data_IF_327762827102
#
_entry.id   IF_327762827102
#
_cell.length_a   1.000
_cell.length_b   1.000
_cell.length_c   1.000
_cell.angle_alpha   90.00
_cell.angle_beta   90.00
_cell.angle_gamma   90.00
#
_symmetry.space_group_name_H-M   'P 1'
#
loop_
_entity.id
_entity.type
_entity.pdbx_description
1 polymer ?
#
# COMPACT_ATOMS: atom_id res chain seq x y z
N UNK A 1 23.30 65.10 -4.61
CA UNK A 1 22.92 66.22 -3.90
C UNK A 1 21.55 66.18 -3.22
N UNK A 2 21.61 67.02 -1.74
CA UNK A 2 20.31 66.90 -1.20
C UNK A 2 19.93 65.55 -0.35
N UNK A 3 20.16 65.57 0.62
CA UNK A 3 20.33 65.69 2.04
C UNK A 3 19.05 66.86 2.72
N UNK A 4 18.66 66.56 3.86
CA UNK A 4 17.87 67.11 4.73
C UNK A 4 16.73 66.32 5.36
N UNK A 5 16.16 65.92 6.56
CA UNK A 5 16.33 66.52 7.84
C UNK A 5 15.44 65.32 9.02
N UNK A 6 16.18 65.14 9.54
CA UNK A 6 16.21 64.73 11.35
C UNK A 6 14.50 65.82 11.58
N UNK A 7 13.88 65.75 12.57
CA UNK A 7 13.20 65.98 14.06
C UNK A 7 12.47 65.33 14.70
N UNK A 8 13.25 65.12 15.73
CA UNK A 8 12.91 64.52 17.21
C UNK A 8 11.36 65.73 18.12
N UNK A 9 10.51 65.06 18.56
CA UNK A 9 9.28 65.44 19.32
C UNK A 9 9.57 64.77 20.90
N UNK A 10 10.67 65.95 21.63
CA UNK A 10 9.96 65.54 23.02
C UNK A 10 9.02 66.66 23.48
N UNK A 11 8.18 66.32 24.43
CA UNK A 11 7.60 66.64 25.48
C UNK A 11 6.93 66.14 26.15
N UNK A 12 7.09 65.88 27.60
CA UNK A 12 6.78 66.98 28.59
C UNK A 12 5.30 65.94 29.00
N UNK A 13 5.83 65.34 30.68
CA UNK A 13 5.59 65.62 32.36
C UNK A 13 3.71 66.49 32.54
N UNK A 14 3.50 65.34 33.46
CA UNK A 14 2.77 65.88 34.46
C UNK A 14 2.30 64.97 35.07
N UNK A 15 2.79 65.30 36.52
CA UNK A 15 2.47 64.50 37.48
C UNK A 15 1.59 64.70 38.19
N UNK A 16 0.41 64.17 38.68
CA UNK A 16 -0.56 64.14 39.80
C UNK A 16 -0.45 62.81 41.16
N UNK A 17 -0.17 63.16 41.78
CA UNK A 17 0.06 62.03 43.31
C UNK A 17 -1.63 62.25 43.66
N UNK A 18 -2.28 61.16 43.79
CA UNK A 18 -3.18 61.19 44.94
C UNK A 18 -2.90 59.65 45.39
N UNK A 19 -2.84 59.67 46.85
CA UNK A 19 -3.71 58.94 47.43
C UNK A 19 -3.83 57.69 47.50
N UNK A 20 -3.19 56.74 48.68
CA UNK A 20 -3.18 55.33 48.98
C UNK A 20 -4.05 54.47 49.10
N UNK A 21 -4.22 53.63 48.67
CA UNK A 21 -4.95 52.45 49.03
C UNK A 21 -4.07 51.34 48.77
N UNK A 22 -4.02 50.46 50.09
CA UNK A 22 -3.31 49.27 50.27
C UNK A 22 -4.28 47.88 49.27
N UNK A 23 -3.43 48.11 48.81
CA UNK A 23 -4.23 46.73 47.82
C UNK A 23 -3.73 45.51 47.88
N UNK A 24 -3.94 44.50 48.57
CA UNK A 24 -3.24 43.20 48.60
C UNK A 24 -2.96 42.57 47.10
N UNK A 25 -2.12 42.29 46.51
CA UNK A 25 -1.32 41.67 45.01
C UNK A 25 -1.82 39.65 45.72
N UNK A 26 -3.05 40.07 45.54
CA UNK A 26 -3.25 38.39 44.80
C UNK A 26 -2.31 38.17 43.51
N UNK A 27 -1.77 37.56 43.44
CA UNK A 27 -0.49 36.50 42.77
C UNK A 27 -1.30 36.10 42.00
N UNK A 28 -2.14 36.04 41.51
CA UNK A 28 -2.72 35.44 40.25
C UNK A 28 -1.82 34.95 39.16
N UNK A 29 -0.88 33.86 39.61
CA UNK A 29 -0.42 32.83 38.41
C UNK A 29 -1.52 32.84 37.52
N UNK A 30 -1.47 33.53 35.88
CA UNK A 30 -2.16 32.35 35.44
C UNK A 30 -1.61 31.32 35.03
N UNK A 31 -2.40 29.86 35.41
CA UNK A 31 -2.64 28.92 35.16
C UNK A 31 -3.00 28.81 33.63
N UNK A 32 -1.87 28.96 33.13
CA UNK A 32 -1.75 28.36 31.13
C UNK A 32 -1.75 26.99 31.54
N UNK A 33 -3.05 27.37 31.19
CA UNK A 33 -3.76 25.93 30.65
C UNK A 33 -3.07 25.49 29.44
N UNK A 34 -2.55 24.54 29.94
CA UNK A 34 -2.07 23.62 28.29
C UNK A 34 -2.66 22.80 28.01
N UNK A 35 -3.40 23.35 26.83
CA UNK A 35 -4.64 22.53 26.22
C UNK A 35 -3.18 21.73 25.50
N UNK A 36 -2.87 20.69 25.63
CA UNK A 36 -2.51 19.26 25.10
C UNK A 36 -3.45 19.14 23.92
N UNK A 37 -3.36 20.21 23.04
CA UNK A 37 -4.27 19.56 21.77
C UNK A 37 -3.84 17.80 20.82
N UNK A 38 -4.79 17.34 21.88
CA UNK A 38 -4.50 15.97 21.17
C UNK A 38 -5.04 16.43 19.93
N UNK A 39 -4.26 16.46 19.25
CA UNK A 39 -4.00 15.97 17.42
C UNK A 39 -4.64 14.79 17.77
N UNK A 40 -5.73 14.42 17.51
CA UNK A 40 -5.51 12.89 16.85
C UNK A 40 -4.89 12.47 15.96
N UNK A 41 -3.66 12.29 16.22
CA UNK A 41 -2.97 10.95 15.41
C UNK A 41 -3.85 10.03 14.94
N UNK A 42 -4.19 10.13 13.96
CA UNK A 42 -4.78 9.03 13.25
C UNK A 42 -4.11 7.66 13.07
N UNK A 43 -3.64 7.44 13.68
CA UNK A 43 -2.85 5.96 13.70
C UNK A 43 -3.38 5.36 12.63
N UNK A 44 -3.13 5.47 11.23
CA UNK A 44 -3.20 4.60 9.81
C UNK A 44 -3.15 3.30 10.82
N UNK A 45 -3.79 2.61 11.15
CA UNK A 45 -3.28 1.37 11.68
C UNK A 45 -2.55 1.03 10.43
N UNK A 46 -1.74 0.47 10.72
CA UNK A 46 -0.18 -0.16 10.22
C UNK A 46 -1.16 -1.58 9.71
N UNK A 47 -1.91 -1.69 8.77
CA UNK A 47 -2.40 -2.82 8.67
C UNK A 47 -1.46 -4.29 8.31
N UNK A 48 -1.56 -5.07 9.23
CA UNK A 48 -0.34 -6.14 9.57
C UNK A 48 -0.44 -7.22 8.37
N UNK A 49 0.28 -7.39 6.98
CA UNK A 49 -0.04 -8.20 5.90
C UNK A 49 1.56 -9.23 6.40
N UNK A 50 0.90 -10.23 5.83
CA UNK A 50 2.26 -11.62 6.21
C UNK A 50 3.46 -11.16 4.79
N UNK A 51 4.47 -11.28 5.66
CA UNK A 51 5.82 -10.76 4.97
C UNK A 51 6.34 -12.22 4.91
N UNK A 52 5.93 -13.28 4.97
CA UNK A 52 6.18 -14.53 4.36
C UNK A 52 5.69 -14.78 3.36
N UNK A 53 4.89 -14.14 2.79
CA UNK A 53 4.36 -14.56 1.05
C UNK A 53 5.36 -14.44 0.10
N UNK A 54 5.54 -15.02 -0.50
CA UNK A 54 6.04 -14.89 -1.91
C UNK A 54 5.36 -14.88 -3.69
N UNK A 55 5.77 -14.68 -4.34
CA UNK A 55 4.91 -14.33 -5.88
C UNK A 55 6.12 -14.65 -6.70
N UNK A 56 4.85 -15.24 -7.50
CA UNK A 56 5.69 -15.95 -8.60
C UNK A 56 4.89 -15.55 -9.89
N UNK A 57 5.79 -15.22 -10.64
CA UNK A 57 5.13 -14.34 -11.92
C UNK A 57 4.77 -15.72 -13.18
N UNK A 58 3.38 -15.52 -13.92
CA UNK A 58 3.38 -16.70 -14.11
C UNK A 58 3.15 -16.48 -15.60
N UNK A 59 2.57 -15.66 -16.33
CA UNK A 59 2.52 -14.89 -17.69
C UNK A 59 2.45 -13.34 -17.77
N UNK A 60 2.65 -12.66 -18.49
CA UNK A 60 2.64 -11.18 -19.05
C UNK A 60 2.58 -10.89 -20.52
N UNK A 61 1.80 -9.93 -21.05
CA UNK A 61 1.07 -9.21 -22.07
C UNK A 61 1.64 -8.24 -22.26
N UNK A 62 2.60 -6.95 -23.22
CA UNK A 62 2.86 -7.79 -24.07
C UNK A 62 4.41 -8.15 -23.68
N UNK A 63 4.96 -8.79 -24.98
CA UNK A 63 6.34 -9.23 -24.42
C UNK A 63 7.27 -8.52 -24.19
N UNK A 64 8.41 -8.57 -23.12
CA UNK A 64 9.51 -7.88 -22.92
C UNK A 64 10.31 -7.01 -23.99
N UNK A 65 10.87 -6.13 -24.06
CA UNK A 65 12.13 -5.31 -24.63
C UNK A 65 13.09 -6.24 -24.60
N UNK A 66 13.42 -6.76 -23.70
CA UNK A 66 14.69 -7.83 -23.57
C UNK A 66 14.57 -8.64 -22.56
N UNK A 67 15.24 -10.01 -22.76
CA UNK A 67 15.18 -11.07 -21.48
C UNK A 67 15.98 -10.88 -20.29
N UNK A 68 16.35 -9.50 -20.44
CA UNK A 68 16.85 -8.95 -19.06
C UNK A 68 15.96 -7.88 -18.39
N UNK A 69 14.71 -7.77 -19.35
CA UNK A 69 13.95 -6.69 -18.42
C UNK A 69 12.12 -7.72 -18.56
N UNK A 70 12.40 -8.73 -18.36
CA UNK A 70 11.08 -9.26 -18.43
C UNK A 70 9.81 -9.34 -16.77
N UNK A 71 8.98 -9.57 -17.19
CA UNK A 71 7.73 -9.30 -16.43
C UNK A 71 8.26 -10.39 -14.70
N UNK A 72 9.27 -11.02 -15.05
CA UNK A 72 9.53 -12.06 -13.61
C UNK A 72 10.34 -10.81 -12.98
N UNK A 73 10.58 -9.83 -13.41
CA UNK A 73 11.80 -8.79 -12.49
C UNK A 73 11.16 -8.50 -11.28
N UNK A 74 9.60 -7.80 -11.57
CA UNK A 74 8.17 -7.73 -11.01
C UNK A 74 8.60 -8.26 -9.06
N UNK A 75 9.03 -9.04 -9.31
CA UNK A 75 9.01 -10.21 -7.85
C UNK A 75 10.69 -10.64 -7.87
N UNK A 76 11.54 -10.06 -8.28
CA UNK A 76 12.54 -10.57 -7.28
C UNK A 76 13.04 -10.01 -6.74
N UNK A 77 12.96 -8.95 -6.11
CA UNK A 77 13.32 -8.23 -4.75
C UNK A 77 14.24 -7.43 -5.22
N UNK A 78 14.31 -7.28 -6.01
CA UNK A 78 15.81 -6.54 -6.47
C UNK A 78 15.37 -4.79 -7.02
N UNK A 79 15.67 -4.18 -6.08
CA UNK A 79 15.19 -2.76 -6.57
C UNK A 79 15.77 -1.52 -7.54
N UNK A 80 17.18 -2.06 -7.28
CA UNK A 80 18.27 -0.75 -7.91
C UNK A 80 19.38 -1.54 -8.42
N UNK A 81 18.97 -2.80 -8.95
CA UNK A 81 19.97 -3.28 -10.36
C UNK A 81 20.06 -3.17 -11.64
N UNK A 82 19.38 -1.53 -11.48
CA UNK A 82 19.49 -1.48 -12.97
C UNK A 82 18.69 -2.22 -14.08
N UNK A 83 18.96 -2.26 -15.28
CA UNK A 83 18.11 -3.16 -16.30
C UNK A 83 17.87 -4.61 -15.70
N UNK A 84 18.53 -5.25 -14.61
CA UNK A 84 17.99 -6.35 -14.57
C UNK A 84 16.98 -6.42 -13.29
N UNK A 85 16.95 -5.63 -13.38
CA UNK A 85 15.87 -5.06 -11.55
C UNK A 85 14.57 -4.28 -11.97
N UNK A 86 13.60 -4.32 -13.41
CA UNK A 86 12.68 -4.16 -13.76
C UNK A 86 12.15 -4.47 -14.89
N UNK A 87 11.39 -4.82 -14.92
CA UNK A 87 9.98 -4.65 -16.17
C UNK A 87 9.53 -4.29 -16.97
N UNK A 88 10.09 -4.05 -18.57
CA UNK A 88 10.05 -3.30 -19.41
C UNK A 88 9.24 -3.82 -20.86
N UNK A 89 8.25 -2.90 -21.05
CA UNK A 89 7.30 -4.17 -22.36
C UNK A 89 7.21 -2.52 -23.29
N UNK A 90 7.11 -2.96 -24.79
CA UNK A 90 6.23 -1.75 -25.86
C UNK A 90 4.86 -2.31 -25.39
N UNK A 91 4.24 -1.09 -24.84
CA UNK A 91 2.96 -0.31 -24.48
C UNK A 91 1.88 -0.44 -26.05
N UNK A 92 1.15 -1.06 -26.17
CA UNK A 92 0.27 -0.82 -27.39
C UNK A 92 -1.23 -1.14 -26.84
N UNK A 93 -1.29 -0.32 -25.83
CA UNK A 93 -2.61 0.55 -25.05
C UNK A 93 -3.15 -0.50 -24.24
N UNK A 94 -2.43 -1.54 -23.77
CA UNK A 94 -2.09 -2.73 -22.55
C UNK A 94 -1.36 -3.31 -22.48
N UNK A 95 -0.87 -3.08 -21.04
CA UNK A 95 -0.09 -4.73 -20.05
C UNK A 95 -0.48 -5.21 -18.87
N UNK A 96 -0.57 -6.37 -19.31
CA UNK A 96 -1.26 -7.21 -17.72
C UNK A 96 0.55 -8.24 -17.42
N UNK A 97 0.01 -8.74 -16.23
CA UNK A 97 0.78 -9.63 -15.58
C UNK A 97 0.15 -10.40 -14.45
N UNK A 98 0.18 -11.82 -15.11
CA UNK A 98 -0.74 -12.68 -13.75
C UNK A 98 0.58 -13.16 -13.06
N UNK A 99 0.46 -12.91 -11.50
CA UNK A 99 1.01 -14.48 -10.43
C UNK A 99 0.23 -14.87 -9.56
N UNK A 100 1.02 -15.46 -9.01
CA UNK A 100 0.05 -15.99 -7.99
C UNK A 100 1.19 -16.19 -6.40
N UNK A 101 0.14 -15.83 -5.73
CA UNK A 101 1.10 -16.04 -4.40
C UNK A 101 1.00 -17.17 -3.62
N UNK A 102 2.12 -17.87 -3.12
CA UNK A 102 2.43 -18.87 -2.38
C UNK A 102 1.46 -18.90 -0.89
N UNK A 103 0.97 -18.44 -0.45
CA UNK A 103 -0.23 -18.27 0.36
C UNK A 103 -1.40 -17.79 -0.26
N UNK A 104 -3.36 -17.75 0.03
CA UNK A 104 -4.05 -17.38 -0.32
C UNK A 104 -4.18 -16.16 1.07
N UNK A 105 -4.15 -14.24 0.55
CA UNK A 105 -4.73 -13.73 1.41
C UNK A 105 -5.56 -12.40 0.78
N UNK A 106 -5.73 -11.78 1.94
CA UNK A 106 -7.02 -10.30 1.68
C UNK A 106 -5.56 -9.38 1.29
N UNK A 107 -5.91 -8.73 0.31
CA UNK A 107 -5.15 -7.87 -0.48
C UNK A 107 -5.37 -6.61 0.34
N UNK A 108 -4.24 -5.87 1.04
CA UNK A 108 -4.50 -4.80 2.38
C UNK A 108 -3.72 -3.49 1.19
N UNK A 109 -3.16 -3.88 0.00
CA UNK A 109 -2.50 -3.24 -0.26
C UNK A 109 -1.00 -3.61 -1.39
N UNK A 110 -0.51 -2.26 -1.97
CA UNK A 110 0.65 -2.54 -2.63
C UNK A 110 1.55 -1.83 -2.94
N UNK A 111 2.40 -2.03 -3.38
CA UNK A 111 3.76 -1.15 -3.30
C UNK A 111 4.46 -0.82 -4.57
N UNK A 112 4.49 0.16 -5.71
CA UNK A 112 5.00 0.05 -7.01
C UNK A 112 6.55 0.98 -6.63
N UNK A 113 7.47 0.24 -7.70
CA UNK A 113 9.07 1.10 -7.04
C UNK A 113 8.83 1.23 -8.97
N UNK A 114 9.46 2.05 -9.19
CA UNK A 114 10.13 2.90 -10.36
C UNK A 114 11.33 2.10 -11.00
N UNK A 115 11.41 2.23 -12.02
CA UNK A 115 12.81 1.76 -12.60
C UNK A 115 14.24 2.77 -12.68
N UNK A 116 15.37 2.32 -13.16
CA UNK A 116 16.68 2.76 -13.12
C UNK A 116 16.65 4.33 -13.30
N UNK A 117 15.78 4.51 -14.75
CA UNK A 117 15.79 5.45 -15.42
C UNK A 117 14.70 6.57 -15.77
N UNK A 118 13.96 6.28 -14.92
CA UNK A 118 12.59 7.17 -14.63
C UNK A 118 12.39 8.69 -14.87
N UNK A 119 13.83 8.74 -14.32
CA UNK A 119 14.22 10.96 -14.32
C UNK A 119 14.69 11.52 -15.84
N UNK A 120 14.75 10.15 -16.68
CA UNK A 120 14.56 10.52 -17.92
C UNK A 120 13.77 10.37 -18.76
N UNK A 121 13.33 8.99 -18.23
CA UNK A 121 12.16 8.31 -19.17
C UNK A 121 10.70 8.40 -18.44
N UNK A 122 10.40 9.24 -17.76
CA UNK A 122 9.53 9.27 -16.60
C UNK A 122 7.84 8.96 -17.46
N UNK A 123 7.17 9.27 -18.96
CA UNK A 123 6.56 8.49 -19.00
C UNK A 123 6.12 7.44 -19.62
N UNK A 124 7.47 6.21 -18.96
CA UNK A 124 6.88 4.91 -18.88
C UNK A 124 6.17 4.54 -17.60
N UNK A 125 5.88 5.54 -16.70
CA UNK A 125 5.54 4.60 -15.42
C UNK A 125 3.77 4.64 -15.70
N UNK A 126 3.33 3.52 -15.26
CA UNK A 126 1.59 3.36 -15.17
C UNK A 126 0.35 4.43 -15.07
N UNK A 127 -0.18 4.83 -15.80
CA UNK A 127 -0.72 6.01 -15.47
C UNK A 127 -2.51 5.64 -15.46
N UNK A 128 -2.53 4.70 -15.22
CA UNK A 128 -3.85 4.11 -15.18
C UNK A 128 -3.73 2.31 -15.24
N UNK A 129 -4.50 1.78 -14.48
CA UNK A 129 -4.16 0.06 -14.12
C UNK A 129 -5.49 -0.33 -13.01
N UNK A 130 -6.06 -1.73 -13.34
CA UNK A 130 -6.47 -2.37 -12.43
C UNK A 130 -6.10 -3.29 -11.51
N UNK A 131 -5.92 -4.13 -10.92
CA UNK A 131 -5.91 -5.18 -10.03
C UNK A 131 -6.79 -6.17 -9.42
N UNK A 132 -6.54 -7.43 -9.98
CA UNK A 132 -7.57 -8.36 -10.06
C UNK A 132 -7.24 -9.39 -8.99
N UNK A 133 -8.21 -10.27 -8.58
CA UNK A 133 -8.14 -11.79 -7.92
C UNK A 133 -9.04 -13.03 -8.52
N UNK A 134 -8.45 -13.81 -8.25
CA UNK A 134 -8.95 -15.05 -8.42
C UNK A 134 -8.56 -16.20 -7.25
N UNK A 135 -9.19 -17.51 -7.37
CA UNK A 135 -8.54 -18.48 -6.65
C UNK A 135 -8.24 -19.78 -7.51
N UNK A 136 -9.17 -19.84 -8.93
CA UNK A 136 -8.92 -20.99 -9.96
C UNK A 136 -7.88 -20.86 -10.61
N UNK A 137 -7.22 -19.67 -10.93
CA UNK A 137 -6.19 -19.23 -11.77
C UNK A 137 -6.51 -19.21 -13.38
N UNK A 138 -7.78 -19.39 -13.29
CA UNK A 138 -8.45 -19.40 -14.89
C UNK A 138 -8.90 -17.88 -15.18
N UNK A 139 -9.05 -17.41 -17.15
CA UNK A 139 -9.12 -15.78 -17.11
C UNK A 139 -10.67 -15.86 -17.26
N UNK A 140 -11.18 -16.11 -16.58
CA UNK A 140 -13.02 -16.25 -16.92
C UNK A 140 -13.16 -15.65 -15.35
N UNK A 141 -12.40 -15.72 -14.42
CA UNK A 141 -13.17 -15.60 -13.59
C UNK A 141 -12.26 -14.49 -12.40
N UNK A 142 -11.78 -13.59 -13.02
CA UNK A 142 -11.03 -11.88 -12.33
C UNK A 142 -12.19 -11.19 -11.58
N UNK A 143 -12.19 -11.35 -10.28
CA UNK A 143 -12.57 -10.35 -9.63
C UNK A 143 -11.86 -8.78 -9.65
N UNK A 144 -12.49 -7.36 -9.26
CA UNK A 144 -11.40 -6.34 -9.20
C UNK A 144 -11.42 -5.97 -7.94
N UNK A 145 -10.33 -5.34 -7.63
CA UNK A 145 -9.69 -5.52 -6.32
C UNK A 145 -9.46 -3.92 -6.07
N UNK A 146 -8.63 -3.54 -7.24
CA UNK A 146 -8.52 -2.02 -7.27
C UNK A 146 -8.24 -1.18 -8.45
N UNK A 147 -8.67 0.13 -8.46
CA UNK A 147 -8.38 0.73 -9.88
C UNK A 147 -8.02 2.19 -9.67
N UNK A 148 -6.87 1.91 -10.36
CA UNK A 148 -6.57 3.61 -10.47
C UNK A 148 -6.82 4.31 -11.75
N UNK A 149 -7.05 5.66 -11.90
CA UNK A 149 -7.26 5.99 -13.01
C UNK A 149 -6.38 7.26 -12.77
N UNK A 150 -5.94 7.82 -13.77
CA UNK A 150 -5.15 8.95 -13.88
C UNK A 150 -4.09 9.52 -12.79
N UNK A 151 -3.20 8.28 -12.29
CA UNK A 151 -2.56 8.26 -11.64
C UNK A 151 -1.81 9.44 -11.49
N UNK A 152 -1.54 9.92 -10.12
CA UNK A 152 -0.60 11.75 -9.67
C UNK A 152 0.21 11.17 -8.51
N UNK A 153 0.43 10.10 -8.35
CA UNK A 153 1.17 9.70 -7.34
C UNK A 153 2.73 9.06 -7.46
N UNK A 154 2.68 8.34 -8.73
CA UNK A 154 4.39 7.73 -8.96
C UNK A 154 4.91 9.22 -10.05
N UNK A 155 6.11 9.14 -9.16
CA UNK A 155 7.00 10.60 -9.46
C UNK A 155 8.17 9.82 -10.55
N UNK A 156 8.82 10.74 -11.45
CA UNK A 156 9.77 10.51 -12.46
C UNK A 156 10.98 10.26 -11.42
N UNK A 157 11.09 9.29 -10.87
CA UNK A 157 12.25 9.67 -10.14
C UNK A 157 12.90 7.70 -10.10
N UNK A 158 14.21 8.01 -9.98
CA UNK A 158 14.72 6.57 -10.18
C UNK A 158 14.46 5.52 -8.35
N UNK A 159 14.03 4.23 -8.73
CA UNK A 159 14.26 3.32 -7.65
C UNK A 159 13.32 3.62 -6.67
N UNK A 160 11.99 4.62 -6.97
CA UNK A 160 11.24 5.81 -5.94
C UNK A 160 10.26 4.31 -5.92
N UNK A 161 9.53 4.37 -4.33
CA UNK A 161 8.42 3.25 -3.97
C UNK A 161 7.19 4.11 -3.52
N UNK A 162 6.20 3.62 -3.83
CA UNK A 162 4.68 4.74 -3.61
C UNK A 162 3.73 3.67 -3.15
N UNK A 163 3.27 3.48 -2.24
CA UNK A 163 2.13 2.39 -1.43
C UNK A 163 0.59 2.98 -2.03
N UNK A 164 0.17 1.93 -2.19
CA UNK A 164 -1.57 1.86 -2.64
C UNK A 164 -2.11 0.97 -2.02
N UNK A 165 -3.13 1.74 -1.46
CA UNK A 165 -4.15 0.77 -0.39
C UNK A 165 -5.37 -0.04 -1.22
N UNK A 166 -5.65 -1.12 -0.52
CA UNK A 166 -7.16 -1.92 -1.19
C UNK A 166 -7.77 -1.63 -0.33
N UNK A 167 -9.43 -1.69 -1.24
CA UNK A 167 -10.32 -2.27 0.08
C UNK A 167 -11.35 -3.28 -0.38
N UNK A 168 -10.66 -4.35 0.01
CA UNK A 168 -10.85 -5.98 -0.03
C UNK A 168 -11.34 -6.50 0.80
N UNK A 169 -12.26 -7.45 0.93
CA UNK A 169 -12.13 -8.70 1.92
C UNK A 169 -11.94 -9.79 1.55
N UNK A 170 -12.02 -10.27 0.60
CA UNK A 170 -11.80 -11.51 -0.11
C UNK A 170 -10.57 -12.00 -0.42
N UNK A 171 -10.10 -12.96 -0.03
CA UNK A 171 -8.98 -13.81 0.10
C UNK A 171 -8.52 -14.11 -1.26
N UNK A 172 -7.81 -14.18 -2.28
CA UNK A 172 -7.29 -14.60 -3.06
C UNK A 172 -6.04 -15.11 -3.41
N UNK A 173 -5.49 -16.29 -4.57
CA UNK A 173 -4.15 -16.73 -4.45
C UNK A 173 -3.70 -16.50 -5.42
N UNK A 174 -4.50 -16.25 -7.10
CA UNK A 174 -4.22 -15.53 -8.41
C UNK A 174 -4.66 -14.10 -8.29
N UNK A 175 -3.79 -13.45 -9.34
CA UNK A 175 -3.54 -12.04 -9.65
C UNK A 175 -3.29 -11.41 -10.64
N UNK A 176 -4.04 -10.39 -11.55
CA UNK A 176 -3.50 -10.10 -12.50
C UNK A 176 -3.86 -8.15 -12.25
N UNK A 177 -2.19 -7.62 -12.49
CA UNK A 177 -2.23 -6.52 -12.72
C UNK A 177 -2.75 -6.09 -14.10
N UNK A 178 -3.11 -5.47 -14.68
CA UNK A 178 -3.71 -5.01 -16.04
C UNK A 178 -3.51 -3.35 -15.52
N UNK A 179 -2.47 -2.29 -16.63
CA UNK A 179 -2.36 -1.29 -17.21
C UNK A 179 -2.93 -0.88 -18.11
N UNK A 180 -3.96 -0.28 -18.23
CA UNK A 180 -4.45 0.46 -19.57
C UNK A 180 -4.14 2.10 -20.05
N UNK A 181 -2.90 2.44 -19.19
CA UNK A 181 -2.16 3.64 -19.91
C UNK A 181 -0.73 3.90 -18.99
N UNK A 182 -0.09 4.67 -19.44
CA UNK A 182 1.26 5.61 -18.97
C UNK A 182 1.33 6.43 -19.33
N UNK A 183 1.68 6.93 -18.87
CA UNK A 183 1.87 8.75 -18.98
C UNK A 183 2.66 9.71 -20.10
N UNK A 184 3.30 8.36 -21.18
CA UNK A 184 3.94 8.97 -22.16
C UNK A 184 4.65 8.04 -22.46
N UNK A 185 4.74 7.98 -24.03
CA UNK A 185 5.48 7.51 -25.05
C UNK A 185 4.94 6.12 -25.05
N UNK A 186 6.12 5.01 -25.84
CA UNK A 186 5.52 3.30 -26.40
C UNK A 186 5.65 2.69 -25.45
N UNK A 187 6.61 2.78 -24.44
CA UNK A 187 7.24 1.73 -23.80
C UNK A 187 6.46 2.13 -22.19
N UNK A 188 6.31 0.95 -21.23
CA UNK A 188 5.69 0.32 -20.03
C UNK A 188 7.33 -0.07 -19.45
N UNK A 189 7.39 1.19 -17.96
CA UNK A 189 9.05 0.04 -17.43
C UNK A 189 8.21 0.25 -15.75
N UNK A 190 8.47 -0.61 -14.51
CA UNK A 190 8.43 -0.89 -13.33
C UNK A 190 9.37 -1.82 -13.22
N UNK A 191 10.20 -0.91 -11.78
CA UNK A 191 11.14 -1.68 -11.32
C UNK A 191 10.72 -2.78 -10.54
N UNK A 192 9.77 -2.89 -9.34
CA UNK A 192 8.56 -3.93 -8.78
C UNK A 192 7.64 -3.22 -8.29
N UNK A 193 6.87 -4.48 -8.46
CA UNK A 193 5.62 -4.75 -7.54
C UNK A 193 5.67 -5.48 -6.14
N UNK A 194 5.15 -5.04 -5.35
CA UNK A 194 5.18 -5.86 -3.97
C UNK A 194 3.59 -5.95 -3.84
N UNK A 195 2.79 -6.48 -3.83
CA UNK A 195 1.62 -6.60 -3.27
C UNK A 195 1.87 -7.42 -1.73
N UNK A 196 0.66 -6.81 -0.60
CA UNK A 196 0.54 -7.00 0.82
C UNK A 196 -0.68 -7.85 1.13
N UNK A 197 -0.46 -8.76 1.24
CA UNK A 197 -1.73 -9.81 1.69
C UNK A 197 -1.46 -9.96 3.23
N UNK A 198 -2.77 -9.76 3.60
CA UNK A 198 -3.29 -10.58 4.89
C UNK A 198 -3.64 -11.48 4.69
N UNK A 199 -2.66 -12.69 5.58
CA UNK A 199 -3.22 -14.25 5.53
C UNK A 199 -3.62 -14.46 6.83
N UNK A 200 -4.80 -15.19 6.51
CA UNK A 200 -5.32 -15.96 8.22
C UNK A 200 -4.67 -17.13 9.22
N UNK A 201 -4.58 -16.92 9.84
CA UNK A 201 -4.31 -18.10 10.85
C UNK A 201 -4.73 -18.82 11.13
N UNK A 202 -6.12 -18.99 10.93
CA UNK A 202 -7.83 -19.72 10.78
C UNK A 202 -7.64 -20.06 12.39
N UNK A 203 -6.87 -19.35 13.22
CA UNK A 203 -7.07 -19.23 14.04
C UNK A 203 -7.65 -18.07 15.16
N UNK A 204 -8.64 -18.00 16.12
CA UNK A 204 -9.60 -17.30 16.83
C UNK A 204 -8.30 -16.59 18.09
N UNK A 205 -8.86 -15.43 18.43
CA UNK A 205 -8.00 -14.92 19.79
C UNK A 205 -7.85 -15.64 20.73
N UNK A 206 -7.77 -16.74 21.32
CA UNK A 206 -7.85 -17.62 22.30
C UNK A 206 -6.92 -18.77 21.71
N UNK A 207 -6.78 -19.26 20.48
CA UNK A 207 -5.58 -20.38 20.11
C UNK A 207 -6.20 -21.01 19.37
N UNK A 208 -7.84 -21.02 19.34
CA UNK A 208 -8.82 -22.02 19.32
C UNK A 208 -8.89 -22.04 17.35
N UNK A 209 -9.12 -23.22 16.95
CA UNK A 209 -9.56 -23.29 15.62
C UNK A 209 -10.76 -22.35 14.65
N UNK A 210 -10.36 -21.22 14.03
CA UNK A 210 -11.52 -20.82 13.30
C UNK A 210 -12.58 -20.95 12.63
N UNK A 211 -12.68 -22.42 13.06
CA UNK A 211 -13.48 -23.04 11.87
C UNK A 211 -15.30 -23.04 11.76
N UNK A 212 -15.84 -22.75 10.70
CA UNK A 212 -16.96 -22.43 10.83
C UNK A 212 -17.48 -23.68 10.09
N UNK A 213 -18.99 -23.77 9.47
CA UNK A 213 -19.20 -24.62 8.96
C UNK A 213 -18.93 -25.84 8.19
N UNK A 214 -19.29 -27.11 8.15
CA UNK A 214 -18.45 -28.13 7.60
C UNK A 214 -19.32 -28.23 6.32
N UNK A 215 -18.37 -27.86 5.12
CA UNK A 215 -18.85 -27.91 3.51
C UNK A 215 -18.62 -29.41 3.02
N UNK A 216 -17.78 -29.93 4.13
CA UNK A 216 -17.51 -31.77 3.46
C UNK A 216 -17.04 -32.61 4.34
N UNK A 217 -17.10 -33.72 4.29
CA UNK A 217 -16.10 -34.55 5.36
C UNK A 217 -16.04 -35.81 4.25
N UNK A 218 -14.84 -36.31 4.55
CA UNK A 218 -14.14 -37.60 3.57
C UNK A 218 -14.16 -38.56 4.95
N UNK A 219 -14.43 -39.46 4.86
CA UNK A 219 -14.24 -40.61 5.94
C UNK A 219 -12.93 -41.13 5.63
N UNK A 220 -11.87 -41.88 6.11
CA UNK A 220 -10.71 -42.54 5.91
C UNK A 220 -10.70 -43.35 5.11
N UNK A 221 -9.52 -43.93 4.81
CA UNK A 221 -9.65 -45.66 3.57
C UNK A 221 -8.31 -46.41 4.43
N UNK A 222 -8.48 -47.43 4.25
CA UNK A 222 -6.98 -48.23 4.68
C UNK A 222 -5.77 -47.43 3.96
N UNK A 223 -5.83 -46.62 3.10
CA UNK A 223 -4.48 -46.31 1.96
C UNK A 223 -4.52 -44.72 2.33
N UNK A 224 -5.75 -44.00 2.62
CA UNK A 224 -5.99 -42.26 2.92
C UNK A 224 -6.35 -42.25 3.52
N UNK A 225 -5.95 -40.86 4.23
CA UNK A 225 -6.54 -39.84 6.05
C UNK A 225 -8.06 -39.33 5.51
N UNK A 226 -8.88 -39.81 6.56
CA UNK A 226 -10.14 -38.85 5.57
C UNK A 226 -10.13 -37.11 6.23
N UNK A 227 -11.17 -36.71 6.08
CA UNK A 227 -10.67 -35.36 6.41
C UNK A 227 -12.14 -34.36 6.58
N UNK A 228 -12.30 -32.98 7.01
CA UNK A 228 -13.06 -31.94 7.37
C UNK A 228 -12.95 -31.03 6.39
N UNK A 229 -13.36 -30.15 5.45
CA UNK A 229 -12.94 -29.13 5.13
C UNK A 229 -14.50 -28.39 5.87
N UNK A 230 -14.07 -26.93 6.28
CA UNK A 230 -14.79 -25.87 7.03
C UNK A 230 -14.45 -24.65 6.43
N UNK A 231 -15.14 -23.39 5.97
CA UNK A 231 -15.26 -22.63 5.81
C UNK A 231 -14.61 -21.74 7.00
N UNK A 232 -13.46 -21.03 6.67
CA UNK A 232 -12.87 -20.30 8.02
C UNK A 232 -13.85 -19.21 8.49
N UNK A 233 -14.52 -18.71 9.57
CA UNK A 233 -15.39 -18.01 10.17
C UNK A 233 -14.54 -16.42 9.64
N UNK A 234 -13.18 -16.43 10.09
CA UNK A 234 -12.49 -14.84 9.86
C UNK A 234 -12.44 -14.15 8.84
N UNK A 235 -12.11 -15.40 7.38
CA UNK A 235 -11.46 -14.91 6.60
C UNK A 235 -12.53 -15.61 4.89
N UNK A 236 -13.08 -16.73 5.64
CA UNK A 236 -13.91 -17.45 4.78
C UNK A 236 -13.62 -18.02 3.99
N UNK A 237 -11.97 -18.36 3.96
CA UNK A 237 -11.45 -19.63 2.94
C UNK A 237 -11.80 -21.15 3.51
N UNK A 238 -11.98 -22.01 2.80
CA UNK A 238 -11.60 -23.16 2.89
C UNK A 238 -10.61 -24.01 4.07
N UNK A 239 -10.90 -24.40 4.84
CA UNK A 239 -9.47 -25.14 5.84
C UNK A 239 -10.02 -26.62 5.55
N UNK A 240 -8.55 -27.38 5.21
CA UNK A 240 -8.88 -29.16 5.44
C UNK A 240 -8.22 -29.30 6.89
N UNK A 241 -8.87 -30.00 7.60
CA UNK A 241 -8.63 -30.58 8.82
C UNK A 241 -8.83 -32.40 8.61
N UNK A 242 -7.73 -32.95 8.91
CA UNK A 242 -7.64 -34.27 8.56
C UNK A 242 -8.06 -34.87 9.77
N UNK A 243 -8.51 -36.51 9.83
CA UNK A 243 -8.98 -37.14 11.04
C UNK A 243 -7.50 -37.62 10.96
N UNK A 244 -7.51 -38.20 12.08
CA UNK A 244 -6.64 -38.85 12.80
C UNK A 244 -6.47 -40.40 12.78
#
# INVERSE_FOLDING_TARGET
>A
MKKFNNQSYVSHVDRMNYGGAKFYRFALFPLMLLMLLFVPTRMVAQTDYDTSVTFSALASSPEAVSEAENFKKLFDGKKTEGNSSKWCCYFHGSANVIFKASKAGVPVGYTITTGNDNETWGGRNPKSWKLYGNNTGSDDAWELIDEVSEDKVLKDKNYASYEFTCKCSTSYQYFKWEISAIHGGDILQVGEFELKLQTCSHKNADGSDALGEVMETVEPTCTEHGYTTHKCSLCNSIVKVYKG
#
